data_IF_883249058507
#
_entry.id   IF_883249058507
#
_cell.length_a   1.000
_cell.length_b   1.000
_cell.length_c   1.000
_cell.angle_alpha   90.00
_cell.angle_beta   90.00
_cell.angle_gamma   90.00
#
_symmetry.space_group_name_H-M   'P 1'
#
loop_
_entity.id
_entity.type
_entity.pdbx_description
1 polymer ?
#
# COMPACT_ATOMS: atom_id res chain seq x y z
N UNK A 1 31.93 69.08 -5.16
CA UNK A 1 31.34 68.35 -4.57
C UNK A 1 30.51 67.23 -5.19
N UNK A 2 30.85 66.35 -5.85
CA UNK A 2 29.89 65.24 -6.65
C UNK A 2 29.48 64.19 -6.00
N UNK A 3 28.00 64.24 -5.06
CA UNK A 3 27.35 62.85 -4.50
C UNK A 3 27.38 61.89 -5.42
N UNK A 4 27.77 60.71 -5.49
CA UNK A 4 27.36 59.77 -6.38
C UNK A 4 26.64 58.83 -5.58
N UNK A 5 25.44 58.82 -5.84
CA UNK A 5 24.41 57.67 -4.70
C UNK A 5 24.63 56.01 -5.92
N UNK A 6 24.97 55.39 -4.48
CA UNK A 6 24.69 53.90 -5.62
C UNK A 6 23.79 53.42 -4.86
N UNK A 7 22.75 52.86 -5.88
CA UNK A 7 21.46 52.34 -5.52
C UNK A 7 22.16 50.69 -5.71
N UNK A 8 21.32 50.63 -4.56
CA UNK A 8 21.92 48.82 -4.44
C UNK A 8 19.97 47.89 -4.08
N UNK A 9 20.96 46.96 -5.70
CA UNK A 9 19.68 46.74 -6.28
C UNK A 9 19.18 45.21 -5.61
N UNK A 10 18.46 45.43 -4.27
CA UNK A 10 18.17 43.67 -3.78
C UNK A 10 17.60 43.25 -4.66
N UNK A 11 18.01 41.97 -5.47
CA UNK A 11 17.14 41.03 -6.13
C UNK A 11 16.63 39.80 -5.19
N UNK A 12 15.28 40.20 -4.93
CA UNK A 12 14.14 39.31 -4.38
C UNK A 12 13.80 37.77 -5.25
N UNK A 13 15.16 36.71 -4.89
CA UNK A 13 14.99 35.61 -5.40
C UNK A 13 14.04 34.58 -4.58
N UNK A 14 12.76 34.80 -5.09
CA UNK A 14 11.81 33.73 -4.43
C UNK A 14 11.90 32.81 -4.95
N UNK A 15 12.53 31.94 -4.30
CA UNK A 15 12.21 30.15 -3.85
C UNK A 15 11.23 29.92 -3.67
N UNK A 16 10.33 29.42 -4.76
CA UNK A 16 9.44 28.80 -4.89
C UNK A 16 9.57 27.25 -4.64
N UNK A 17 9.88 26.64 -3.19
CA UNK A 17 9.71 25.60 -2.84
C UNK A 17 8.21 24.84 -3.69
N UNK A 18 8.30 24.03 -4.54
CA UNK A 18 7.45 23.55 -5.14
C UNK A 18 7.74 21.90 -3.93
N UNK A 19 6.89 22.06 -3.42
CA UNK A 19 6.30 20.74 -2.58
C UNK A 19 5.70 19.68 -3.21
N UNK A 20 6.10 18.45 -3.74
CA UNK A 20 5.87 17.40 -4.72
C UNK A 20 4.84 16.92 -3.70
N UNK A 21 3.73 16.92 -4.05
CA UNK A 21 2.48 16.34 -3.47
C UNK A 21 3.05 14.47 -3.60
N UNK A 22 2.81 14.39 -2.61
CA UNK A 22 3.41 12.58 -3.21
C UNK A 22 2.35 12.15 -3.46
N UNK A 23 2.16 11.46 -4.93
CA UNK A 23 1.16 11.04 -5.47
C UNK A 23 0.78 9.63 -4.51
N UNK A 24 -0.40 9.55 -4.43
CA UNK A 24 -0.88 8.47 -3.37
C UNK A 24 -1.00 6.98 -4.22
N UNK A 25 -1.04 6.62 -5.29
CA UNK A 25 -0.71 5.93 -6.61
C UNK A 25 -0.32 6.22 -7.75
N UNK A 26 1.00 5.57 -7.95
CA UNK A 26 1.49 6.31 -9.46
C UNK A 26 0.96 5.77 -10.24
N UNK A 27 0.71 6.36 -11.43
CA UNK A 27 -0.12 5.97 -12.47
C UNK A 27 0.74 4.62 -13.65
N UNK A 28 1.93 4.34 -13.28
CA UNK A 28 2.94 3.95 -14.23
C UNK A 28 2.44 2.32 -12.74
N UNK A 29 1.92 1.86 -11.91
CA UNK A 29 1.54 1.12 -10.83
C UNK A 29 0.22 0.73 -11.40
N UNK A 30 -0.75 1.72 -12.00
CA UNK A 30 -1.83 1.63 -12.43
C UNK A 30 -2.08 0.66 -13.47
N UNK A 31 -1.27 1.11 -14.50
CA UNK A 31 -1.22 0.94 -15.82
C UNK A 31 -0.57 -0.55 -15.90
N UNK A 32 0.40 -0.31 -15.08
CA UNK A 32 1.08 -2.46 -14.88
C UNK A 32 -0.39 -3.25 -14.17
N UNK A 33 -0.98 -2.87 -13.49
CA UNK A 33 -2.42 -3.87 -13.31
C UNK A 33 -3.16 -4.07 -14.71
N UNK A 34 -3.75 -2.73 -15.06
CA UNK A 34 -4.33 -2.92 -16.11
C UNK A 34 -3.87 -3.70 -17.53
N UNK A 35 -2.28 -3.72 -17.30
CA UNK A 35 -1.55 -4.81 -18.69
C UNK A 35 -1.74 -6.07 -18.23
N UNK A 36 -1.67 -6.10 -16.78
CA UNK A 36 -1.93 -7.28 -16.21
C UNK A 36 -2.84 -8.42 -16.15
N UNK A 37 -3.87 -7.94 -16.29
CA UNK A 37 -4.99 -8.00 -16.36
C UNK A 37 -5.96 -8.21 -17.31
N UNK A 38 -5.62 -7.76 -18.58
CA UNK A 38 -5.89 -7.73 -19.86
C UNK A 38 -5.92 -8.82 -19.89
N UNK A 39 -7.38 -9.76 -20.62
CA UNK A 39 -7.63 -11.10 -21.07
C UNK A 39 -7.66 -12.60 -20.15
N UNK A 40 -6.86 -12.08 -18.88
CA UNK A 40 -7.08 -12.86 -17.86
C UNK A 40 -8.46 -13.41 -17.13
N UNK A 41 -7.92 -14.39 -15.81
CA UNK A 41 -9.43 -14.53 -14.86
C UNK A 41 -9.63 -13.63 -13.65
N UNK A 42 -8.73 -12.35 -13.62
CA UNK A 42 -8.74 -11.34 -12.83
C UNK A 42 -9.98 -10.42 -12.97
N UNK A 43 -10.60 -9.81 -11.71
CA UNK A 43 -11.21 -8.64 -11.95
C UNK A 43 -10.89 -7.68 -12.99
N UNK A 44 -11.23 -7.06 -13.93
CA UNK A 44 -10.90 -5.85 -14.91
C UNK A 44 -11.25 -4.98 -13.96
N UNK A 45 -12.11 -4.64 -13.30
CA UNK A 45 -12.78 -3.22 -12.77
C UNK A 45 -12.29 -2.62 -11.60
N UNK A 46 -11.96 -3.74 -10.37
CA UNK A 46 -11.32 -3.51 -8.81
C UNK A 46 -9.91 -4.25 -9.00
N UNK A 47 -9.17 -3.22 -8.39
CA UNK A 47 -7.87 -4.25 -7.62
C UNK A 47 -7.67 -3.23 -6.27
N UNK A 48 -7.12 -4.21 -5.50
CA UNK A 48 -6.28 -3.22 -4.26
C UNK A 48 -4.77 -3.08 -4.69
N UNK A 49 -4.25 -1.77 -4.52
CA UNK A 49 -2.93 -1.36 -4.06
C UNK A 49 -2.02 -1.26 -2.80
N UNK A 50 -1.37 -1.24 -2.09
CA UNK A 50 -0.55 -0.66 -1.39
C UNK A 50 0.66 -0.19 -1.21
N UNK A 51 0.74 0.88 -1.41
CA UNK A 51 1.60 1.88 -1.16
C UNK A 51 2.93 2.20 -0.43
N UNK A 52 3.87 1.29 -0.02
CA UNK A 52 5.18 1.11 1.15
C UNK A 52 5.88 2.36 0.85
N UNK A 53 5.27 3.11 0.52
CA UNK A 53 6.54 4.53 0.16
C UNK A 53 5.42 5.23 1.30
N UNK A 54 4.75 5.32 1.62
CA UNK A 54 3.63 6.15 2.29
C UNK A 54 3.96 5.40 4.03
N UNK A 55 4.03 6.72 4.84
CA UNK A 55 4.22 5.99 6.67
C UNK A 55 2.69 5.49 6.56
N UNK A 56 3.68 4.13 7.95
CA UNK A 56 2.13 3.22 8.11
C UNK A 56 1.18 3.74 8.92
N UNK A 57 1.09 5.17 9.45
CA UNK A 57 0.16 5.58 10.59
C UNK A 57 -0.50 6.71 8.89
N UNK A 58 -0.41 6.51 7.83
CA UNK A 58 -1.07 7.07 7.04
C UNK A 58 -2.18 5.83 6.36
N UNK A 59 -2.86 6.61 5.47
CA UNK A 59 -3.89 5.69 4.48
C UNK A 59 -2.58 5.36 3.12
N UNK A 60 -2.30 4.26 2.87
CA UNK A 60 -1.50 3.49 1.91
C UNK A 60 -1.98 1.98 1.65
N UNK A 61 -2.90 1.81 1.59
CA UNK A 61 -4.09 0.89 1.21
C UNK A 61 -5.52 1.55 0.11
N UNK A 62 -5.15 1.04 -0.99
CA UNK A 62 -6.42 1.58 -1.43
C UNK A 62 -7.34 0.58 -2.35
N UNK A 63 -8.48 0.59 -2.35
CA UNK A 63 -9.68 0.02 -3.20
C UNK A 63 -9.56 0.84 -4.71
N UNK A 64 -8.94 0.85 -5.69
CA UNK A 64 -9.09 1.59 -6.66
C UNK A 64 -10.44 0.89 -8.25
N UNK A 65 -10.81 1.99 -8.77
CA UNK A 65 -11.88 1.54 -9.58
C UNK A 65 -11.07 1.83 -10.72
N UNK A 66 -10.44 0.41 -11.56
CA UNK A 66 -9.34 0.89 -12.87
C UNK A 66 -10.74 1.19 -14.07
N UNK A 67 -11.95 0.91 -13.66
CA UNK A 67 -12.83 1.73 -14.92
C UNK A 67 -12.81 2.58 -15.04
N UNK A 68 -13.04 3.81 -13.71
CA UNK A 68 -13.13 4.75 -13.93
C UNK A 68 -12.19 5.79 -13.40
N UNK A 69 -11.30 5.10 -12.73
CA UNK A 69 -9.57 5.88 -12.99
C UNK A 69 -9.76 6.59 -11.24
N UNK A 70 -10.38 5.72 -10.45
CA UNK A 70 -10.40 6.76 -9.31
C UNK A 70 -10.50 5.57 -7.83
N UNK A 71 -9.50 6.28 -6.67
CA UNK A 71 -9.98 5.42 -5.79
C UNK A 71 -11.11 5.54 -4.80
N UNK A 72 -11.78 4.22 -4.75
CA UNK A 72 -12.96 4.32 -3.73
C UNK A 72 -12.91 3.99 -2.32
N UNK A 73 -12.18 3.75 -1.89
CA UNK A 73 -11.48 3.30 -0.42
C UNK A 73 -9.71 3.98 -0.30
N UNK A 74 -9.63 4.06 1.28
CA UNK A 74 -8.50 4.32 1.25
C UNK A 74 -8.62 4.06 3.00
N UNK A 75 -7.19 3.17 3.39
CA UNK A 75 -7.28 3.24 4.54
C UNK A 75 -5.64 2.39 4.95
N UNK A 76 -5.05 2.29 6.32
CA UNK A 76 -4.08 2.12 7.00
C UNK A 76 -3.64 0.76 7.02
N UNK A 77 -2.42 0.07 6.25
CA UNK A 77 -2.14 -1.06 6.26
C UNK A 77 -0.88 -1.16 7.37
N UNK A 78 -0.85 -2.69 7.85
CA UNK A 78 0.13 -2.76 8.54
C UNK A 78 1.56 -3.30 7.61
N UNK A 79 2.20 -3.68 8.19
CA UNK A 79 3.64 -4.10 7.42
C UNK A 79 4.62 -5.24 8.53
N UNK A 80 4.97 -5.91 8.20
CA UNK A 80 5.87 -6.70 9.26
C UNK A 80 7.10 -6.65 9.63
N UNK A 81 7.19 -6.94 10.98
CA UNK A 81 8.42 -6.74 11.78
C UNK A 81 9.73 -6.65 11.56
N UNK A 82 9.91 -7.57 11.09
CA UNK A 82 11.11 -7.86 10.44
C UNK A 82 11.11 -6.68 8.52
N UNK A 83 10.18 -5.65 8.49
CA UNK A 83 10.31 -5.01 7.64
C UNK A 83 10.94 -3.71 8.05
N UNK A 84 11.00 -3.37 9.21
CA UNK A 84 11.67 -2.53 10.23
C UNK A 84 13.22 -2.23 9.62
N UNK A 85 13.50 -0.92 9.47
CA UNK A 85 15.20 -0.84 9.44
C UNK A 85 15.44 0.14 10.62
N UNK A 86 16.39 0.28 11.70
CA UNK A 86 16.50 0.54 12.98
C UNK A 86 17.24 1.97 12.43
N UNK A 87 16.87 2.84 13.45
CA UNK A 87 16.88 4.18 12.56
C UNK A 87 16.88 4.93 11.75
N UNK A 88 15.77 4.13 10.67
CA UNK A 88 15.51 4.56 9.25
C UNK A 88 14.04 4.71 9.26
N UNK A 89 13.37 5.33 8.31
CA UNK A 89 12.13 5.70 7.77
C UNK A 89 12.29 4.31 6.56
N UNK A 90 13.22 3.52 6.16
CA UNK A 90 13.06 3.06 5.11
C UNK A 90 12.73 1.58 5.49
N UNK A 91 11.92 0.70 4.63
CA UNK A 91 11.35 -0.56 4.89
C UNK A 91 12.35 -1.54 4.30
N UNK A 92 12.62 -2.57 4.11
CA UNK A 92 12.97 -3.89 3.33
C UNK A 92 12.06 -5.39 3.14
N UNK A 93 12.29 -5.49 2.73
CA UNK A 93 10.92 -6.65 2.20
C UNK A 93 12.02 -8.30 1.49
N UNK A 94 11.04 -8.81 1.89
CA UNK A 94 11.69 -10.71 1.66
C UNK A 94 10.61 -11.48 1.29
N UNK A 95 11.11 -12.15 0.67
CA UNK A 95 10.31 -13.71 0.31
C UNK A 95 10.70 -15.08 1.41
N UNK A 96 11.35 -14.69 2.31
CA UNK A 96 12.04 -15.70 3.03
C UNK A 96 11.19 -15.90 4.15
N UNK A 97 10.73 -17.67 4.44
CA UNK A 97 10.60 -17.78 5.84
C UNK A 97 11.03 -17.43 6.65
N UNK A 98 10.01 -16.87 7.61
CA UNK A 98 10.37 -16.74 9.13
C UNK A 98 11.03 -15.29 9.10
N UNK A 99 11.47 -14.67 8.11
CA UNK A 99 11.60 -13.46 8.09
C UNK A 99 11.15 -12.25 8.22
N UNK A 100 9.49 -12.11 8.72
CA UNK A 100 8.69 -11.62 9.48
C UNK A 100 8.49 -9.95 8.93
N UNK A 101 9.08 -10.58 7.53
CA UNK A 101 9.16 -9.56 6.47
C UNK A 101 8.27 -9.15 5.61
N UNK A 102 7.36 -7.87 5.22
CA UNK A 102 6.61 -7.98 4.18
C UNK A 102 6.88 -8.29 2.38
N UNK A 103 7.03 -8.86 1.86
CA UNK A 103 6.86 -8.97 0.35
C UNK A 103 6.19 -7.96 -0.96
N UNK A 104 7.12 -7.76 -1.29
CA UNK A 104 6.41 -6.53 -2.84
C UNK A 104 5.69 -7.62 -4.06
N UNK A 105 5.40 -7.08 -4.67
CA UNK A 105 4.84 -7.66 -6.33
C UNK A 105 2.83 -7.95 -5.98
N UNK A 106 2.77 -8.88 -6.71
CA UNK A 106 1.56 -8.74 -6.85
C UNK A 106 0.60 -10.15 -6.38
N UNK A 107 -0.87 -9.73 -5.82
CA UNK A 107 -1.21 -11.15 -5.40
C UNK A 107 -2.13 -11.35 -5.98
N UNK A 108 -2.81 -12.40 -5.86
CA UNK A 108 -4.35 -13.08 -5.84
C UNK A 108 -4.88 -13.07 -4.60
N UNK A 109 -6.20 -12.34 -4.26
CA UNK A 109 -6.40 -12.13 -2.88
C UNK A 109 -7.31 -13.50 -3.19
N UNK A 110 -7.07 -14.65 -2.98
CA UNK A 110 -7.98 -16.16 -2.90
C UNK A 110 -9.07 -16.26 -1.78
N UNK A 111 -9.31 -17.52 -2.22
CA UNK A 111 -10.15 -18.04 -0.75
C UNK A 111 -10.23 -17.59 0.78
N UNK A 112 -11.31 -17.05 1.27
CA UNK A 112 -11.66 -16.56 2.62
C UNK A 112 -11.78 -17.59 3.38
N UNK A 113 -11.40 -17.46 4.58
CA UNK A 113 -11.48 -18.80 5.72
C UNK A 113 -11.51 -18.16 6.98
N UNK A 114 -11.98 -18.96 8.06
CA UNK A 114 -12.04 -18.28 9.49
C UNK A 114 -10.86 -19.02 10.05
N UNK A 115 -10.08 -18.59 10.66
CA UNK A 115 -8.93 -18.45 11.20
C UNK A 115 -8.97 -17.66 12.72
N UNK A 116 -7.47 -18.41 13.22
CA UNK A 116 -7.30 -17.29 14.75
C UNK A 116 -7.53 -15.50 14.45
N UNK A 117 -7.38 -15.04 13.59
CA UNK A 117 -7.41 -13.44 13.32
C UNK A 117 -9.24 -13.34 12.94
N UNK A 118 -10.19 -14.11 12.84
CA UNK A 118 -11.47 -14.24 12.38
C UNK A 118 -11.60 -14.46 10.82
N UNK A 119 -12.42 -14.09 10.01
CA UNK A 119 -12.84 -13.86 8.51
C UNK A 119 -10.65 -13.23 8.06
N UNK A 120 -10.31 -14.01 7.44
CA UNK A 120 -9.44 -13.65 6.29
C UNK A 120 -9.50 -13.98 5.08
N UNK A 121 -8.33 -13.80 4.60
CA UNK A 121 -7.93 -14.20 2.97
C UNK A 121 -6.63 -14.52 2.68
N UNK A 122 -6.32 -15.52 1.67
CA UNK A 122 -5.46 -16.10 1.58
C UNK A 122 -4.57 -15.08 0.39
N UNK A 123 -3.51 -15.01 0.70
CA UNK A 123 -2.70 -13.82 -0.46
C UNK A 123 -1.86 -14.97 -1.50
N UNK A 124 -2.05 -15.68 -2.35
CA UNK A 124 -1.47 -16.17 -3.68
C UNK A 124 -0.14 -15.45 -3.87
N UNK A 125 1.03 -15.85 -4.22
CA UNK A 125 2.17 -14.31 -4.64
C UNK A 125 1.75 -15.14 -6.09
N UNK A 126 2.35 -14.08 -6.97
CA UNK A 126 2.31 -13.74 -8.48
C UNK A 126 3.89 -13.47 -9.26
N UNK A 127 4.49 -13.09 -8.49
CA UNK A 127 5.60 -12.86 -8.24
C UNK A 127 7.04 -13.16 -7.85
N UNK A 128 8.14 -13.47 -8.36
CA UNK A 128 9.38 -13.89 -7.98
C UNK A 128 9.50 -13.26 -6.65
N UNK A 129 9.23 -12.21 -5.90
CA UNK A 129 9.54 -11.54 -5.45
C UNK A 129 7.99 -11.57 -3.49
N UNK A 130 7.37 -12.75 -4.49
CA UNK A 130 6.30 -12.88 -3.15
C UNK A 130 5.72 -14.54 -3.41
N UNK A 131 6.39 -15.27 -4.35
CA UNK A 131 6.06 -16.57 -4.55
C UNK A 131 6.37 -17.81 -3.45
N UNK A 132 6.55 -17.22 -2.54
CA UNK A 132 6.18 -18.25 -1.33
C UNK A 132 5.42 -17.17 -0.21
N UNK A 133 4.36 -16.62 -0.61
CA UNK A 133 3.04 -15.84 0.36
C UNK A 133 2.43 -17.22 0.97
N UNK A 134 2.02 -18.19 -0.23
CA UNK A 134 0.93 -18.70 0.56
C UNK A 134 1.81 -20.17 1.33
N UNK A 135 3.12 -20.43 1.43
CA UNK A 135 4.40 -21.00 2.40
C UNK A 135 4.31 -20.44 3.07
N UNK A 136 4.76 -19.16 3.48
CA UNK A 136 4.85 -17.66 4.75
C UNK A 136 3.53 -17.83 5.18
N UNK A 137 2.11 -18.26 5.09
CA UNK A 137 0.71 -17.85 5.35
C UNK A 137 0.22 -16.28 5.15
N UNK A 138 1.08 -15.84 4.39
CA UNK A 138 0.63 -14.82 4.24
C UNK A 138 -0.93 -14.61 3.60
N UNK A 139 -1.51 -13.79 4.38
CA UNK A 139 -3.08 -13.10 4.26
C UNK A 139 -3.41 -11.96 4.90
N UNK A 140 -4.48 -11.50 4.23
CA UNK A 140 -5.20 -10.25 4.41
C UNK A 140 -6.36 -10.38 5.65
N UNK A 141 -5.94 -9.81 6.67
CA UNK A 141 -6.40 -9.99 7.98
C UNK A 141 -6.87 -8.56 8.57
N UNK A 142 -7.83 -8.55 9.69
CA UNK A 142 -7.83 -7.73 10.33
C UNK A 142 -7.28 -7.85 12.06
N UNK A 143 -6.92 -6.48 12.41
CA UNK A 143 -6.33 -6.77 13.84
C UNK A 143 -6.80 -5.27 14.89
N UNK A 144 -7.53 -5.08 15.62
CA UNK A 144 -7.50 -4.33 16.61
C UNK A 144 -6.82 -3.32 16.44
N UNK A 145 -5.47 -3.51 16.75
CA UNK A 145 -4.30 -2.61 16.99
C UNK A 145 -4.34 -1.45 15.72
N UNK A 146 -4.92 -1.96 14.59
CA UNK A 146 -4.84 -1.09 13.40
C UNK A 146 -6.33 -0.22 13.51
N UNK A 147 -5.99 1.20 13.49
CA UNK A 147 -6.36 2.32 13.73
C UNK A 147 -7.22 2.61 12.23
N UNK A 148 -8.44 3.14 12.19
CA UNK A 148 -9.24 3.40 10.94
C UNK A 148 -8.67 4.96 10.51
N UNK A 149 -8.70 6.15 11.73
CA UNK A 149 -7.96 7.67 11.45
C UNK A 149 -6.30 7.38 11.23
N UNK A 150 -5.64 8.31 10.65
CA UNK A 150 -4.41 8.90 10.34
C UNK A 150 -3.77 9.48 11.70
N UNK A 151 -2.75 8.90 11.88
CA UNK A 151 -1.86 9.47 12.84
C UNK A 151 -0.51 9.72 12.16
N UNK A 152 0.74 10.27 13.24
CA UNK A 152 1.98 10.46 12.81
C UNK A 152 2.64 8.96 13.52
N UNK A 153 1.78 8.51 14.56
CA UNK A 153 2.90 7.42 15.11
C UNK A 153 2.24 6.19 14.29
N UNK A 154 3.13 5.32 13.51
CA UNK A 154 3.32 4.26 12.84
C UNK A 154 2.47 3.32 13.13
N UNK A 155 1.31 2.02 12.74
CA UNK A 155 1.04 1.50 12.81
C UNK A 155 1.41 0.07 13.70
N UNK A 156 0.58 -0.77 13.97
CA UNK A 156 1.44 -1.58 14.68
C UNK A 156 1.63 -2.75 13.38
N UNK A 157 2.79 -3.90 14.09
CA UNK A 157 3.68 -4.43 13.40
C UNK A 157 2.87 -6.01 13.34
N UNK A 158 2.96 -6.46 12.34
CA UNK A 158 2.71 -8.09 11.71
C UNK A 158 3.77 -8.81 11.57
N UNK A 159 3.32 -10.26 11.05
CA UNK A 159 4.82 -10.99 11.04
C UNK A 159 4.78 -11.01 9.56
N UNK A 160 4.68 -10.15 9.13
CA UNK A 160 4.47 -9.69 7.11
C UNK A 160 3.29 -9.92 6.72
N UNK A 161 2.02 -9.80 7.05
CA UNK A 161 0.87 -10.22 6.52
C UNK A 161 0.55 -8.92 6.45
N UNK A 162 -0.64 -8.08 5.32
CA UNK A 162 -1.37 -6.53 5.62
C UNK A 162 -2.42 -7.06 6.60
N UNK A 163 -2.00 -6.21 7.37
CA UNK A 163 -3.41 -6.28 8.77
C UNK A 163 -4.14 -4.69 8.66
N UNK A 164 -5.30 -4.55 8.45
CA UNK A 164 -6.17 -3.48 8.51
C UNK A 164 -7.24 -3.53 9.82
N UNK A 165 -8.10 -2.41 9.98
CA UNK A 165 -8.70 -1.97 11.12
C UNK A 165 -9.89 -2.93 10.71
N UNK A 166 -10.72 -3.35 11.88
CA UNK A 166 -11.42 -4.05 11.92
C UNK A 166 -12.64 -3.35 10.59
N UNK A 167 -13.08 -2.37 10.93
CA UNK A 167 -13.91 -1.59 10.20
C UNK A 167 -13.84 -1.09 9.01
N UNK A 168 -12.29 -0.95 8.54
CA UNK A 168 -11.99 -0.66 7.22
C UNK A 168 -11.66 -1.82 6.53
N UNK A 169 -11.05 -3.41 7.16
CA UNK A 169 -11.58 -4.58 6.64
C UNK A 169 -12.75 -4.72 6.42
N UNK A 170 -13.80 -5.04 7.28
CA UNK A 170 -15.29 -5.16 6.51
C UNK A 170 -15.43 -4.85 4.93
N UNK A 171 -15.11 -3.49 5.25
CA UNK A 171 -15.33 -2.42 3.88
C UNK A 171 -14.54 -3.46 2.49
N UNK A 172 -13.47 -3.46 2.72
CA UNK A 172 -12.52 -4.04 2.12
C UNK A 172 -13.08 -5.88 1.07
N UNK A 173 -13.56 -6.53 2.37
CA UNK A 173 -14.15 -7.68 2.50
C UNK A 173 -15.42 -7.62 1.29
N UNK A 174 -16.35 -6.51 1.76
CA UNK A 174 -17.50 -6.70 0.86
C UNK A 174 -17.46 -5.97 -0.18
N UNK A 175 -16.00 -5.81 -0.96
CA UNK A 175 -15.80 -5.51 -2.28
C UNK A 175 -14.81 -6.80 -2.94
N UNK A 176 -14.24 -7.84 -2.17
CA UNK A 176 -13.74 -9.03 -2.66
C UNK A 176 -15.29 -9.98 -2.52
N UNK A 177 -15.98 -10.01 -1.51
CA UNK A 177 -16.68 -10.88 -1.76
C UNK A 177 -17.70 -11.08 -2.63
N UNK A 178 -18.08 -9.91 -3.27
CA UNK A 178 -19.29 -9.65 -4.49
C UNK A 178 -18.32 -9.64 -5.40
N UNK A 179 -17.25 -9.99 -5.33
CA UNK A 179 -16.51 -10.02 -6.93
C UNK A 179 -16.39 -11.49 -7.17
N UNK A 180 -17.06 -11.64 -8.54
CA UNK A 180 -17.11 -13.31 -9.28
C UNK A 180 -15.80 -13.55 -9.80
N UNK A 181 -14.72 -12.08 -9.60
CA UNK A 181 -13.48 -13.02 -10.41
C UNK A 181 -12.31 -12.42 -9.43
N UNK A 182 -11.73 -13.31 -9.30
CA UNK A 182 -10.24 -12.82 -7.87
C UNK A 182 -10.21 -11.37 -7.95
N UNK A 183 -10.02 -10.92 -6.90
CA UNK A 183 -9.29 -9.40 -7.01
C UNK A 183 -7.85 -9.54 -6.81
N UNK A 184 -6.87 -9.04 -7.53
CA UNK A 184 -5.29 -8.56 -7.47
C UNK A 184 -4.98 -7.48 -6.46
N UNK A 185 -4.16 -7.84 -5.47
CA UNK A 185 -3.85 -6.47 -4.54
C UNK A 185 -2.49 -6.87 -5.27
N UNK A 186 -2.01 -5.37 -5.44
CA UNK A 186 -0.47 -5.19 -5.29
C UNK A 186 0.53 -4.38 -4.31
N UNK A 187 1.41 -4.88 -4.35
CA UNK A 187 2.29 -4.34 -3.17
C UNK A 187 3.16 -3.65 -3.53
N UNK A 188 3.87 -2.54 -3.32
CA UNK A 188 4.78 -1.65 -4.25
C UNK A 188 5.98 -0.80 -3.00
N UNK A 189 6.95 -0.66 -3.85
CA UNK A 189 8.10 0.23 -2.42
C UNK A 189 8.89 1.16 -3.37
#
# INVERSE_FOLDING_TARGET
MKNTITSFLFLLISVFAFSQKQELLPENKISEIKHFIKGSKYNPEIAVFINFKIPSGKHRFFVYDLKNGKILEKGIVSHGSGSVVENSEKLVFSNIENSYQSSLGKYEIANSYIGNFGKSYRLKGLDKTNSNAMKRAIVLHSLSCVKDEESENPACLSLGCPMLSPNFFKTVASYIDRSEKPILLYAFY
#
